data_IF_490329482247
#
_entry.id   IF_490329482247
#
_cell.length_a   1.000
_cell.length_b   1.000
_cell.length_c   1.000
_cell.angle_alpha   90.00
_cell.angle_beta   90.00
_cell.angle_gamma   90.00
#
_symmetry.space_group_name_H-M   'P 1'
#
loop_
_entity.id
_entity.type
_entity.pdbx_description
1 polymer ?
#
# COMPACT_ATOMS: atom_id res chain seq x y z
N UNK A 1 -4.26 -8.58 -4.73
CA UNK A 1 -2.79 -7.89 -4.90
C UNK A 1 -2.21 -6.64 -3.84
N UNK A 2 -0.79 -7.21 -3.37
CA UNK A 2 -0.34 -6.87 -2.21
C UNK A 2 0.71 -5.69 -2.76
N UNK A 3 0.35 -4.14 -2.31
CA UNK A 3 1.18 -3.31 -2.93
C UNK A 3 2.17 -2.70 -1.65
N UNK A 4 3.02 -2.41 -1.77
CA UNK A 4 4.40 -2.73 -0.39
C UNK A 4 4.76 -1.11 -0.16
N UNK A 5 4.72 -0.86 -1.54
CA UNK A 5 5.04 0.69 -1.49
C UNK A 5 4.72 2.06 -2.94
N UNK A 6 5.26 3.06 -3.28
CA UNK A 6 5.24 3.90 -3.80
C UNK A 6 6.00 2.86 -5.49
N UNK A 7 5.89 3.56 -6.47
CA UNK A 7 6.40 3.26 -7.42
C UNK A 7 7.94 3.16 -7.36
N UNK A 8 8.62 4.92 -6.79
CA UNK A 8 9.92 5.04 -6.68
C UNK A 8 10.59 4.24 -5.13
N UNK A 9 9.82 3.58 -4.57
CA UNK A 9 10.44 3.06 -3.00
C UNK A 9 10.01 1.56 -3.17
N UNK A 10 9.28 1.13 -4.38
CA UNK A 10 9.10 -0.05 -4.02
C UNK A 10 10.39 -0.72 -4.13
N UNK A 11 11.46 -1.73 -4.41
CA UNK A 11 12.34 -2.51 -4.74
C UNK A 11 13.22 -2.09 -3.15
N UNK A 12 12.82 -0.76 -2.54
CA UNK A 12 13.70 -1.10 -1.46
C UNK A 12 13.04 -1.42 -0.28
N UNK A 13 11.38 -1.08 -0.22
CA UNK A 13 10.49 -1.96 0.36
C UNK A 13 10.65 -2.97 0.65
N UNK A 14 9.94 -3.58 -0.74
CA UNK A 14 10.29 -5.33 -0.80
C UNK A 14 10.73 -6.36 -0.99
N UNK A 15 12.34 -5.18 -0.48
CA UNK A 15 13.75 -6.00 0.08
C UNK A 15 14.02 -6.67 -1.31
N UNK A 16 13.81 -6.34 -2.32
CA UNK A 16 14.37 -7.27 -3.42
C UNK A 16 15.15 -6.39 -4.62
N UNK A 17 16.60 -5.87 -4.51
CA UNK A 17 17.20 -5.12 -5.36
C UNK A 17 16.95 -5.51 -6.78
N UNK A 18 16.81 -5.19 -8.12
CA UNK A 18 16.37 -5.75 -9.26
C UNK A 18 15.06 -5.77 -9.71
N UNK A 19 13.98 -5.55 -8.73
CA UNK A 19 12.87 -6.77 -8.65
C UNK A 19 12.37 -5.56 -10.03
N UNK A 20 11.26 -6.26 -10.71
CA UNK A 20 11.23 -5.29 -12.23
C UNK A 20 10.05 -5.03 -11.86
N UNK A 21 9.79 -3.67 -12.02
CA UNK A 21 8.64 -2.30 -11.82
C UNK A 21 7.60 -3.03 -12.54
N UNK A 22 8.31 -3.00 -13.79
CA UNK A 22 7.60 -3.01 -14.99
C UNK A 22 6.68 -3.65 -14.84
N UNK A 23 6.67 -5.43 -14.83
CA UNK A 23 5.90 -6.45 -14.31
C UNK A 23 4.77 -6.00 -13.12
N UNK A 24 5.24 -5.35 -12.35
CA UNK A 24 4.54 -5.22 -11.22
C UNK A 24 3.64 -3.67 -11.36
N UNK A 25 3.58 -3.47 -12.38
CA UNK A 25 2.91 -1.92 -12.91
C UNK A 25 1.72 -2.21 -14.46
N UNK A 26 2.42 -3.57 -14.34
CA UNK A 26 1.21 -4.15 -15.73
C UNK A 26 0.57 -5.04 -15.15
N UNK A 27 0.83 -5.44 -13.87
CA UNK A 27 -0.17 -6.33 -13.64
C UNK A 27 -1.05 -5.84 -12.91
N UNK A 28 -0.48 -4.68 -11.62
CA UNK A 28 -1.79 -3.43 -11.60
C UNK A 28 -3.01 -2.76 -12.22
N UNK A 29 -2.27 -2.57 -13.54
CA UNK A 29 -2.57 -1.76 -14.82
C UNK A 29 -3.75 -3.10 -15.70
N UNK A 30 -3.00 -4.38 -15.57
CA UNK A 30 -4.26 -5.20 -15.92
C UNK A 30 -5.34 -5.57 -14.84
N UNK A 31 -5.55 -5.29 -13.79
CA UNK A 31 -6.50 -5.63 -12.96
C UNK A 31 -7.46 -4.50 -13.10
N UNK A 32 -6.51 -3.33 -12.74
CA UNK A 32 -7.65 -1.60 -13.01
C UNK A 32 -8.39 -1.43 -14.17
N UNK A 33 -7.76 -2.11 -15.27
CA UNK A 33 -8.49 -2.01 -16.58
C UNK A 33 -9.28 -3.52 -16.73
N UNK A 34 -9.11 -4.46 -16.13
CA UNK A 34 -9.57 -6.21 -16.43
C UNK A 34 -11.30 -5.48 -15.86
N UNK A 35 -11.85 -6.75 -16.43
CA UNK A 35 -13.43 -7.25 -15.51
C UNK A 35 -13.73 -8.29 -14.40
N UNK A 36 -12.14 -8.69 -14.14
CA UNK A 36 -12.03 -9.82 -13.19
C UNK A 36 -11.74 -9.06 -11.89
N UNK A 37 -13.10 -9.56 -10.50
CA UNK A 37 -12.96 -9.13 -9.22
C UNK A 37 -11.75 -9.04 -8.61
N UNK A 38 -11.33 -8.08 -7.94
CA UNK A 38 -10.09 -8.02 -7.59
C UNK A 38 -10.34 -7.07 -6.08
N UNK A 39 -8.78 -6.93 -5.63
CA UNK A 39 -8.65 -5.94 -4.52
C UNK A 39 -7.19 -5.43 -4.52
N UNK A 40 -6.91 -4.62 -4.09
CA UNK A 40 -5.14 -4.00 -3.77
C UNK A 40 -5.03 -3.60 -2.52
N UNK A 41 -4.19 -4.34 -1.87
CA UNK A 41 -4.12 -4.37 0.02
C UNK A 41 -2.29 -3.78 0.34
N UNK A 42 -2.31 -2.77 1.29
CA UNK A 42 -0.86 -2.53 1.72
C UNK A 42 -1.06 -2.85 3.66
N UNK A 43 -0.26 -3.24 4.28
CA UNK A 43 -0.02 -3.45 5.30
C UNK A 43 1.15 -1.89 5.52
N UNK A 44 0.18 -1.20 6.36
CA UNK A 44 0.64 -0.22 6.10
C UNK A 44 1.41 0.10 8.01
N UNK A 45 2.87 0.46 8.06
CA UNK A 45 3.76 0.78 9.10
C UNK A 45 4.79 1.53 9.40
N UNK A 46 4.80 1.98 10.17
CA UNK A 46 5.82 3.14 10.50
C UNK A 46 7.24 2.65 10.41
N UNK A 47 8.43 3.37 10.07
CA UNK A 47 8.49 5.03 9.69
C UNK A 47 8.09 4.83 7.91
N UNK A 48 7.98 3.85 7.14
CA UNK A 48 7.96 3.32 5.75
C UNK A 48 6.34 3.93 5.04
N UNK A 49 5.33 3.95 5.48
CA UNK A 49 4.05 4.51 5.41
C UNK A 49 4.08 6.10 5.97
N UNK A 50 3.96 6.75 4.97
CA UNK A 50 3.69 8.40 5.20
C UNK A 50 2.71 8.99 4.66
N UNK A 51 2.14 10.33 4.84
CA UNK A 51 1.12 10.43 3.97
C UNK A 51 1.35 10.80 2.60
N UNK A 52 2.90 11.22 2.02
CA UNK A 52 3.00 11.70 1.06
C UNK A 52 3.37 10.08 0.15
N UNK A 53 3.78 8.93 0.63
CA UNK A 53 4.47 7.73 0.36
C UNK A 53 2.88 7.10 -0.29
N UNK A 54 1.65 7.44 0.54
CA UNK A 54 -0.34 6.76 0.23
C UNK A 54 -0.21 7.14 -0.81
N UNK A 55 -0.36 9.14 -0.93
CA UNK A 55 -0.82 9.79 -2.24
C UNK A 55 -0.24 9.55 -3.11
N UNK A 56 1.61 9.03 -3.29
CA UNK A 56 2.23 8.10 -4.36
C UNK A 56 1.65 6.94 -5.09
N UNK A 57 1.18 6.30 -4.06
CA UNK A 57 -0.01 4.69 -4.00
C UNK A 57 -0.93 5.04 -4.90
N UNK A 58 -1.23 6.50 -4.07
CA UNK A 58 -2.91 6.65 -4.95
C UNK A 58 -2.72 6.88 -6.54
N UNK A 59 -2.04 7.84 -6.73
CA UNK A 59 -1.77 8.42 -7.75
C UNK A 59 -1.38 7.19 -8.92
N UNK A 60 -0.35 6.11 -8.66
CA UNK A 60 -0.27 5.43 -9.40
C UNK A 60 -1.24 3.70 -9.49
N UNK A 61 -2.16 3.79 -8.22
CA UNK A 61 -3.70 3.20 -8.65
C UNK A 61 -4.77 3.67 -8.94
N UNK A 62 -4.52 5.42 -9.35
CA UNK A 62 -6.26 5.84 -9.88
C UNK A 62 -6.96 4.97 -10.35
N UNK A 63 -8.00 4.55 -10.45
CA UNK A 63 -9.00 3.90 -10.73
C UNK A 63 -9.53 2.45 -10.08
N UNK A 64 -8.49 2.33 -9.09
CA UNK A 64 -8.30 1.08 -8.21
C UNK A 64 -10.16 0.93 -7.70
N UNK A 65 -10.71 -0.09 -8.15
CA UNK A 65 -12.36 -0.30 -7.67
C UNK A 65 -12.10 -0.79 -5.90
N UNK A 66 -11.37 -1.43 -5.41
CA UNK A 66 -11.01 -1.86 -3.71
C UNK A 66 -9.45 -1.62 -3.38
N UNK A 67 -9.67 -1.04 -2.60
CA UNK A 67 -8.06 -1.10 -2.04
C UNK A 67 -8.33 -0.89 -0.50
N UNK A 68 -7.26 -2.08 0.27
CA UNK A 68 -7.21 -1.90 1.62
C UNK A 68 -5.80 -1.68 2.46
N UNK A 69 -6.18 -0.63 3.34
CA UNK A 69 -5.24 -0.37 4.31
C UNK A 69 -5.59 -1.35 5.16
N UNK A 70 -4.46 -2.35 5.64
CA UNK A 70 -4.16 -3.33 7.02
C UNK A 70 -2.96 -2.79 7.62
N UNK A 71 -3.73 -3.02 8.91
CA UNK A 71 -2.68 -2.39 9.87
C UNK A 71 -1.54 -3.72 10.10
N UNK A 72 -0.16 -2.84 10.56
CA UNK A 72 0.61 -4.01 10.73
C UNK A 72 0.49 -4.33 12.41
N UNK A 73 1.11 -5.82 12.59
CA UNK A 73 1.06 -6.08 13.87
C UNK A 73 1.86 -6.55 14.06
N UNK A 74 2.83 -6.12 15.54
CA UNK A 74 4.39 -6.28 15.90
C UNK A 74 4.07 -7.99 16.76
N UNK A 75 4.21 -8.54 16.09
CA UNK A 75 4.62 -10.35 16.83
C UNK A 75 5.43 -10.45 17.64
N UNK A 76 6.63 -9.18 17.43
CA UNK A 76 7.51 -9.99 18.16
C UNK A 76 8.84 -10.67 17.00
N UNK A 77 8.40 -10.97 15.49
CA UNK A 77 8.84 -11.89 15.17
C UNK A 77 10.02 -11.32 14.22
N UNK A 78 9.59 -9.53 14.13
CA UNK A 78 10.44 -8.44 13.08
C UNK A 78 11.80 -8.18 13.87
N UNK A 79 12.24 -9.29 14.61
CA UNK A 79 13.55 -8.59 15.62
C UNK A 79 14.01 -7.73 14.37
N UNK A 80 14.78 -6.65 14.84
CA UNK A 80 15.94 -5.29 13.82
C UNK A 80 14.92 -4.82 12.73
N UNK A 81 13.97 -5.45 12.51
CA UNK A 81 13.19 -4.38 11.03
C UNK A 81 13.09 -2.86 11.18
N UNK A 82 12.89 -2.53 12.50
CA UNK A 82 12.57 -1.19 12.74
C UNK A 82 11.36 -0.70 12.70
N UNK A 83 10.40 -1.87 12.01
CA UNK A 83 8.91 -1.37 12.03
C UNK A 83 8.22 -1.25 13.29
N UNK A 84 6.75 -0.45 13.03
CA UNK A 84 6.33 -0.13 14.36
C UNK A 84 4.98 0.12 13.99
N UNK A 85 3.77 -0.52 14.67
CA UNK A 85 2.51 -0.45 14.15
C UNK A 85 2.31 1.36 14.62
N UNK A 86 1.03 1.71 13.23
CA UNK A 86 0.80 3.01 13.39
C UNK A 86 -0.23 2.93 14.43
N UNK A 87 -0.75 3.88 15.05
CA UNK A 87 -1.75 4.54 15.68
C UNK A 87 -2.96 4.42 14.80
N UNK A 88 -4.55 4.44 15.51
CA UNK A 88 -5.35 4.62 14.52
C UNK A 88 -5.37 5.98 13.91
N UNK A 89 -5.36 6.86 14.40
CA UNK A 89 -5.21 8.38 13.70
C UNK A 89 -4.16 8.07 12.61
N UNK A 90 -3.33 7.73 12.85
CA UNK A 90 -2.22 7.98 11.64
C UNK A 90 -2.44 6.81 10.76
N UNK A 91 -3.36 6.09 10.76
CA UNK A 91 -3.64 4.91 9.58
C UNK A 91 -5.32 5.55 9.17
N UNK A 92 -5.71 6.46 9.62
CA UNK A 92 -7.08 7.57 9.31
C UNK A 92 -6.45 8.50 7.82
N UNK A 93 -5.12 9.11 8.88
CA UNK A 93 -4.41 10.26 7.85
C UNK A 93 -4.16 9.11 6.62
N UNK A 94 -3.33 8.02 6.98
CA UNK A 94 -2.77 7.59 5.62
C UNK A 94 -3.76 7.13 4.68
N UNK A 95 -5.28 6.91 4.79
CA UNK A 95 -6.54 6.69 4.05
C UNK A 95 -6.84 7.94 3.49
N UNK A 96 -6.76 8.95 4.38
CA UNK A 96 -7.10 9.94 3.89
C UNK A 96 -6.29 10.58 2.84
N UNK A 97 -5.14 10.15 2.88
CA UNK A 97 -4.40 10.87 1.54
C UNK A 97 -4.19 10.09 0.30
N UNK A 98 -4.95 8.96 0.09
CA UNK A 98 -5.71 7.73 -0.92
C UNK A 98 -6.51 8.65 -1.27
N UNK A 99 -7.76 8.78 -0.44
CA UNK A 99 -8.94 8.85 -0.99
C UNK A 99 -9.55 9.91 -1.96
N UNK A 100 -8.37 10.74 -2.26
CA UNK A 100 -8.77 11.68 -3.69
C UNK A 100 -8.71 10.95 -5.22
N UNK A 101 -7.66 9.75 -5.05
CA UNK A 101 -7.24 9.07 -5.90
C UNK A 101 -8.28 7.65 -6.34
N UNK A 102 -8.62 7.28 -5.03
CA UNK A 102 -9.27 5.99 -4.82
C UNK A 102 -10.08 6.15 -3.78
N UNK A 103 -11.12 6.82 -3.74
CA UNK A 103 -12.43 7.04 -3.05
C UNK A 103 -13.04 5.50 -2.13
N UNK A 104 -12.58 4.41 -2.99
CA UNK A 104 -13.12 2.99 -2.34
C UNK A 104 -12.26 2.62 -0.90
N UNK A 105 -11.53 3.34 -0.54
CA UNK A 105 -10.28 3.08 0.43
C UNK A 105 -10.73 2.71 1.69
N UNK A 106 -10.58 1.71 2.26
CA UNK A 106 -10.79 0.86 3.22
C UNK A 106 -9.99 1.01 4.13
N UNK A 107 -10.15 1.00 5.83
CA UNK A 107 -9.12 0.33 6.69
C UNK A 107 -9.43 -0.95 6.68
N UNK A 108 -9.14 -2.11 6.85
CA UNK A 108 -9.56 -4.00 7.21
C UNK A 108 -8.73 -3.80 8.72
N UNK A 109 -9.33 -4.50 9.42
CA UNK A 109 -9.15 -5.12 10.44
C UNK A 109 -9.22 -4.36 11.79
N UNK A 110 -10.08 -3.29 11.85
CA UNK A 110 -10.65 -2.41 12.92
C UNK A 110 -11.51 -2.45 13.75
#
# INVERSE_FOLDING_TARGET
MDIKAGRENYPRVAGIPGIQMEKIEESAAFLINGSIPYEFRTTVCAPLHTPEEMAGIGRWLKGAKRYFLQPFVDSGELVGSGMKPLTKEEIEALRDSVLPDIPSTQIRGQ
#
